data_IF_085526842991
#
_entry.id   IF_085526842991
#
_cell.length_a   1.000
_cell.length_b   1.000
_cell.length_c   1.000
_cell.angle_alpha   90.00
_cell.angle_beta   90.00
_cell.angle_gamma   90.00
#
_symmetry.space_group_name_H-M   'P 1'
#
loop_
_entity.id
_entity.type
_entity.pdbx_description
1 polymer ?
#
# COMPACT_ATOMS: atom_id res chain seq x y z
N UNK A 1 4.37 -16.67 0.92
CA UNK A 1 4.47 -15.16 1.03
C UNK A 1 4.95 -14.73 -0.25
N UNK A 2 4.06 -13.64 -0.60
CA UNK A 2 4.29 -12.56 -1.58
C UNK A 2 4.85 -11.43 -1.54
N UNK A 3 5.73 -10.84 -1.82
CA UNK A 3 6.28 -9.36 -1.28
C UNK A 3 5.43 -8.13 -1.95
N UNK A 4 4.60 -7.50 -1.23
CA UNK A 4 3.84 -6.51 -1.53
C UNK A 4 4.23 -4.74 -1.54
N UNK A 5 4.08 -3.92 -2.18
CA UNK A 5 4.91 -2.86 -2.35
C UNK A 5 3.66 -1.70 -1.92
N UNK A 6 3.77 -1.08 -0.70
CA UNK A 6 2.91 -0.20 -0.38
C UNK A 6 3.81 1.20 -0.42
N UNK A 7 2.84 2.23 -1.10
CA UNK A 7 3.52 3.53 -1.28
C UNK A 7 2.31 4.78 -1.25
N UNK A 8 2.77 6.20 -0.47
CA UNK A 8 1.94 6.76 -0.22
C UNK A 8 2.97 8.03 -0.99
N UNK A 9 1.79 8.63 -1.57
CA UNK A 9 1.61 10.51 -2.14
C UNK A 9 0.95 11.02 -1.63
N UNK A 10 1.88 12.12 -0.89
CA UNK A 10 0.90 13.42 -0.85
C UNK A 10 0.59 13.66 -1.76
N UNK A 11 -0.54 14.99 -1.70
CA UNK A 11 -1.30 16.04 -2.49
C UNK A 11 -0.05 16.82 -3.77
N UNK A 12 1.23 17.23 -3.31
CA UNK A 12 2.21 17.79 -4.18
C UNK A 12 2.61 16.08 -5.15
N UNK A 13 2.16 15.41 -5.14
CA UNK A 13 3.32 14.33 -5.86
C UNK A 13 4.35 13.98 -4.72
N UNK A 14 4.43 14.21 -3.55
CA UNK A 14 5.81 13.90 -2.85
C UNK A 14 5.53 12.00 -2.36
N UNK A 15 6.21 11.21 -2.26
CA UNK A 15 6.40 9.87 -1.78
C UNK A 15 6.19 10.13 -0.30
N UNK A 16 5.37 9.80 0.80
CA UNK A 16 5.34 10.01 2.06
C UNK A 16 5.88 8.29 2.76
N UNK A 17 5.47 7.23 2.08
CA UNK A 17 5.81 5.67 2.35
C UNK A 17 6.21 5.54 1.17
N UNK A 18 7.53 4.49 1.31
CA UNK A 18 7.43 3.61 0.70
C UNK A 18 8.05 2.08 0.96
N UNK A 19 6.66 1.13 1.42
CA UNK A 19 7.56 0.28 2.66
C UNK A 19 7.20 -1.21 1.49
N UNK A 20 7.70 -2.46 2.23
CA UNK A 20 7.60 -3.63 1.70
C UNK A 20 7.11 -4.35 2.62
N UNK A 21 6.36 -5.14 2.05
CA UNK A 21 5.34 -6.07 3.28
C UNK A 21 5.43 -7.38 2.81
N UNK A 22 4.79 -8.64 3.25
CA UNK A 22 4.84 -9.74 2.78
C UNK A 22 3.37 -10.49 3.42
N UNK A 23 2.80 -10.83 2.50
CA UNK A 23 0.97 -11.50 2.49
C UNK A 23 1.35 -12.50 1.88
N UNK A 24 0.56 -13.49 2.44
CA UNK A 24 0.34 -14.97 1.28
C UNK A 24 -0.45 -14.70 0.45
N UNK A 25 -1.87 -14.02 0.38
CA UNK A 25 -2.51 -13.79 -0.76
C UNK A 25 -3.01 -12.32 -1.04
N UNK A 26 -3.75 -11.46 -1.97
CA UNK A 26 -3.74 -10.15 -2.05
C UNK A 26 -5.41 -9.86 -1.10
N UNK A 27 -5.85 -10.50 -0.75
CA UNK A 27 -6.79 -10.17 0.44
C UNK A 27 -5.79 -9.65 1.75
N UNK A 28 -5.43 -10.74 1.76
CA UNK A 28 -4.36 -10.21 3.23
C UNK A 28 -3.19 -9.19 3.29
N UNK A 29 -3.14 -8.86 1.79
CA UNK A 29 -2.15 -7.48 1.34
C UNK A 29 -2.74 -6.43 1.61
N UNK A 30 -4.31 -6.55 1.15
CA UNK A 30 -5.36 -5.48 0.69
C UNK A 30 -5.45 -5.26 2.66
N UNK A 31 -5.78 -5.82 3.47
CA UNK A 31 -6.13 -5.46 4.65
C UNK A 31 -4.70 -5.55 5.81
N UNK A 32 -3.35 -5.86 5.62
CA UNK A 32 -2.11 -5.11 6.26
C UNK A 32 -1.98 -3.73 5.73
N UNK A 33 -1.96 -3.75 4.05
CA UNK A 33 -1.56 -2.25 3.72
C UNK A 33 -2.88 -1.41 4.21
N UNK A 34 -4.16 -1.73 4.21
CA UNK A 34 -5.37 -0.76 5.27
C UNK A 34 -4.60 -0.62 6.55
N UNK A 35 -4.39 -1.43 7.50
CA UNK A 35 -4.11 -1.52 8.67
C UNK A 35 -2.49 -0.13 8.75
N UNK A 36 -2.22 -0.52 8.08
CA UNK A 36 -0.47 0.19 8.20
C UNK A 36 -1.03 1.65 7.45
N UNK A 37 -1.88 2.09 6.57
CA UNK A 37 -2.11 3.36 6.23
C UNK A 37 -3.16 3.65 7.07
N UNK A 38 -3.61 3.41 8.04
CA UNK A 38 -4.40 3.74 9.32
C UNK A 38 -4.04 3.88 10.22
N UNK A 39 -2.82 3.19 10.76
CA UNK A 39 -1.72 3.62 12.11
C UNK A 39 -0.61 4.69 11.91
N UNK A 40 -0.39 4.69 10.37
CA UNK A 40 0.40 5.93 9.51
C UNK A 40 -0.23 7.34 9.45
N UNK A 41 -1.89 7.13 9.46
CA UNK A 41 -2.41 8.42 9.28
C UNK A 41 -2.77 8.48 7.55
N UNK A 42 -2.32 7.80 6.81
CA UNK A 42 -2.41 7.99 5.12
C UNK A 42 -3.75 7.66 4.67
N UNK A 43 -4.78 7.03 4.93
CA UNK A 43 -5.81 6.48 4.80
C UNK A 43 -6.59 7.51 3.42
N UNK A 44 -6.43 8.32 3.71
CA UNK A 44 -6.81 9.36 3.08
C UNK A 44 -6.28 9.83 2.25
N UNK A 45 -5.21 9.67 2.19
CA UNK A 45 -3.81 9.95 1.06
C UNK A 45 -3.67 9.20 0.38
N UNK A 46 -3.34 9.60 -0.93
CA UNK A 46 -3.16 8.58 -2.20
C UNK A 46 -1.93 7.60 -2.11
N UNK A 47 -2.37 6.91 -2.08
CA UNK A 47 -1.38 5.54 -1.94
C UNK A 47 -1.99 4.30 -3.01
N UNK A 48 -0.88 3.67 -3.03
CA UNK A 48 -1.23 2.10 -4.00
C UNK A 48 0.00 1.36 -3.28
N UNK A 49 -1.02 0.15 -3.42
CA UNK A 49 -0.06 -1.03 -3.07
C UNK A 49 -0.31 -2.28 -3.91
N UNK A 50 1.13 -2.53 -4.64
CA UNK A 50 1.40 -3.40 -5.69
C UNK A 50 1.82 -4.84 -5.42
N UNK A 51 1.30 -5.98 -5.99
CA UNK A 51 1.53 -7.30 -5.64
C UNK A 51 3.45 -7.59 -6.41
N UNK A 52 3.78 -8.48 -6.28
CA UNK A 52 5.21 -8.87 -6.73
C UNK A 52 4.97 -9.37 -8.07
N UNK A 53 3.61 -9.41 -8.40
CA UNK A 53 3.38 -9.82 -9.72
C UNK A 53 2.52 -9.06 -10.75
N UNK A 54 2.84 -7.56 -10.16
CA UNK A 54 3.11 -6.40 -10.88
C UNK A 54 1.20 -5.28 -10.73
N UNK A 55 0.18 -5.99 -10.59
CA UNK A 55 -1.07 -5.58 -10.73
C UNK A 55 -1.44 -5.00 -9.16
N UNK A 56 -2.59 -4.24 -9.29
CA UNK A 56 -2.82 -3.29 -8.41
C UNK A 56 -3.33 -3.74 -7.49
N UNK A 57 -2.92 -3.83 -5.86
CA UNK A 57 -4.05 -4.82 -4.90
C UNK A 57 -5.07 -3.80 -4.33
N UNK A 58 -4.51 -2.38 -3.99
CA UNK A 58 -4.79 -1.40 -3.17
C UNK A 58 -4.60 -0.20 -4.01
N UNK A 59 -5.57 0.88 -4.50
CA UNK A 59 -5.35 1.91 -4.96
C UNK A 59 -6.67 2.92 -4.68
N UNK A 60 -6.17 3.94 -3.92
CA UNK A 60 -6.35 5.34 -3.78
C UNK A 60 -5.77 6.50 -4.43
N UNK A 61 -6.44 7.65 -4.66
CA UNK A 61 -6.11 8.97 -5.26
C UNK A 61 -6.55 10.02 -4.47
#
# INVERSE_FOLDING_TARGET
MKTYFLTVFKSDGTNVLDETFQAENDNEAKTIGRERLAEEGYSEQTHRCVAPEGHLVLFHR
#
